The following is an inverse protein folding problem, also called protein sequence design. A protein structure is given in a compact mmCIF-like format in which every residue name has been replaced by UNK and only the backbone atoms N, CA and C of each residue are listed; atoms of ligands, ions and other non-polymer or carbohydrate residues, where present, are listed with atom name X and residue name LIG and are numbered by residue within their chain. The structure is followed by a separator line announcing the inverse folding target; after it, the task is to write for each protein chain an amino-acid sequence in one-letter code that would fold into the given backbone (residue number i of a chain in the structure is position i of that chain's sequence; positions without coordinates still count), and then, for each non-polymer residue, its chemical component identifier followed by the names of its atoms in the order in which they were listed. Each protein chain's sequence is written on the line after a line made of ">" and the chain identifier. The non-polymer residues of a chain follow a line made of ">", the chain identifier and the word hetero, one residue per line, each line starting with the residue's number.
data_IF_598678114949
#
_entry.id   IF_598678114949
#
_cell.length_a   1.000
_cell.length_b   1.000
_cell.length_c   1.000
_cell.angle_alpha   90.00
_cell.angle_beta   90.00
_cell.angle_gamma   90.00
#
_symmetry.space_group_name_H-M   'P 1'
#
loop_
_entity.id
_entity.type
_entity.pdbx_description
1 polymer ?
#
# COMPACT_ATOMS: atom_id res chain seq x y z
N UNK A 1 3.22 -15.93 -13.10
CA UNK A 1 3.86 -17.03 -11.72
C UNK A 1 4.73 -16.82 -11.07
N UNK A 2 4.15 -17.20 -9.99
CA UNK A 2 4.83 -17.17 -8.46
C UNK A 2 3.72 -17.71 -7.23
N UNK A 3 4.20 -19.32 -7.40
CA UNK A 3 3.18 -20.02 -6.38
C UNK A 3 3.79 -19.66 -4.86
N UNK A 4 2.59 -19.25 -3.78
CA UNK A 4 3.19 -18.76 -2.73
C UNK A 4 2.57 -20.15 -1.98
N UNK A 5 3.32 -21.16 -1.85
CA UNK A 5 2.73 -22.42 -1.01
C UNK A 5 2.98 -22.01 0.46
N UNK A 6 2.51 -21.40 1.19
CA UNK A 6 2.70 -21.22 2.58
C UNK A 6 2.94 -22.63 3.46
N UNK A 7 4.12 -23.34 3.67
CA UNK A 7 4.43 -24.21 4.37
C UNK A 7 4.60 -23.87 5.74
N UNK A 8 3.48 -24.24 6.76
CA UNK A 8 3.31 -24.60 8.16
C UNK A 8 4.81 -25.41 8.06
N UNK A 9 5.76 -24.76 8.78
CA UNK A 9 7.13 -25.87 9.73
C UNK A 9 6.65 -25.46 11.26
N UNK A 10 6.36 -26.37 11.84
CA UNK A 10 6.14 -26.27 13.20
C UNK A 10 8.05 -26.83 13.43
N UNK A 11 8.81 -26.09 13.90
CA UNK A 11 9.88 -26.38 14.50
C UNK A 11 9.69 -26.13 16.05
N UNK A 12 9.90 -28.06 16.57
CA UNK A 12 9.90 -27.99 18.06
C UNK A 12 11.46 -28.04 18.44
N UNK A 13 10.82 -26.67 19.59
CA UNK A 13 12.34 -26.19 20.51
C UNK A 13 12.61 -27.78 21.90
N UNK A 14 13.88 -27.98 21.13
CA UNK A 14 14.37 -28.95 22.30
C UNK A 14 15.37 -28.23 23.35
N UNK A 15 14.61 -28.64 24.83
CA UNK A 15 14.99 -28.22 25.36
C UNK A 15 16.45 -28.44 25.81
N UNK A 16 18.10 -27.94 25.97
CA UNK A 16 19.10 -28.60 26.70
C UNK A 16 19.28 -27.27 27.46
N UNK A 17 19.33 -27.49 28.66
CA UNK A 17 20.48 -26.94 30.05
C UNK A 17 21.73 -26.88 30.16
N UNK A 18 22.33 -25.69 30.20
CA UNK A 18 23.96 -26.32 31.01
C UNK A 18 23.47 -25.60 32.48
N UNK A 19 24.35 -26.25 33.22
CA UNK A 19 24.41 -26.21 34.89
C UNK A 19 25.99 -24.78 35.12
N UNK A 20 24.97 -24.39 36.14
CA UNK A 20 25.88 -23.58 37.41
C UNK A 20 27.22 -23.65 37.24
N UNK A 21 27.49 -22.21 36.94
CA UNK A 21 28.35 -21.83 38.94
C UNK A 21 28.97 -20.07 39.26
N UNK A 22 28.26 -19.73 39.97
CA UNK A 22 28.43 -18.65 41.00
C UNK A 22 29.70 -18.00 40.63
N UNK A 23 29.22 -16.55 41.12
CA UNK A 23 29.84 -15.84 42.26
C UNK A 23 29.28 -14.59 42.51
N UNK A 24 29.48 -14.38 43.73
CA UNK A 24 28.51 -13.60 44.59
C UNK A 24 29.41 -12.07 44.46
N UNK A 25 28.76 -10.95 44.60
CA UNK A 25 29.10 -9.90 45.20
C UNK A 25 27.64 -8.61 45.51
N UNK A 26 27.07 -8.28 46.54
CA UNK A 26 26.57 -7.26 46.60
C UNK A 26 27.42 -6.46 48.25
N UNK A 27 27.34 -5.06 48.34
CA UNK A 27 26.34 -3.88 47.98
C UNK A 27 26.89 -2.84 47.94
N UNK A 28 26.06 -1.43 47.54
CA UNK A 28 26.33 -0.18 47.74
C UNK A 28 25.31 0.87 47.72
N UNK A 29 24.24 1.17 48.60
CA UNK A 29 23.25 2.29 48.54
C UNK A 29 23.62 3.28 47.92
N UNK A 30 22.98 4.23 47.39
CA UNK A 30 22.64 5.38 47.98
C UNK A 30 21.57 6.50 47.18
N UNK A 31 20.54 6.53 47.56
CA UNK A 31 19.37 8.12 47.86
C UNK A 31 19.58 8.69 45.93
N UNK A 32 18.59 8.57 45.79
CA UNK A 32 17.41 9.73 45.69
C UNK A 32 17.66 11.12 44.53
N UNK A 33 16.35 11.71 44.10
CA UNK A 33 15.43 12.40 43.97
C UNK A 33 14.54 12.15 42.72
N UNK A 34 13.33 12.54 43.18
CA UNK A 34 12.03 12.54 42.28
C UNK A 34 11.93 13.50 41.27
N UNK A 35 11.91 13.15 40.41
CA UNK A 35 10.76 13.76 39.22
C UNK A 35 9.59 12.61 38.75
N UNK A 36 9.13 13.87 38.61
CA UNK A 36 7.47 13.81 38.88
C UNK A 36 7.10 12.84 37.83
N UNK A 37 6.40 11.37 37.46
CA UNK A 37 5.53 11.17 36.05
C UNK A 37 4.58 12.33 36.09
N UNK A 38 4.20 12.35 34.72
CA UNK A 38 2.86 12.76 34.46
C UNK A 38 2.26 11.41 33.43
N UNK A 39 1.38 10.73 34.30
CA UNK A 39 0.71 9.23 33.55
C UNK A 39 -0.52 10.30 32.45
N UNK A 40 0.12 9.75 30.82
CA UNK A 40 -1.40 9.85 30.08
C UNK A 40 -1.78 8.46 29.87
N UNK A 41 -2.08 7.61 31.09
CA UNK A 41 -2.90 6.50 30.85
C UNK A 41 -4.11 6.61 30.16
N UNK A 42 -3.74 6.31 28.73
CA UNK A 42 -4.90 5.66 28.23
C UNK A 42 -5.30 4.20 28.66
N UNK A 43 -5.76 3.74 29.39
CA UNK A 43 -6.08 2.34 29.84
C UNK A 43 -7.41 2.38 29.17
N UNK A 44 -7.68 1.52 28.22
CA UNK A 44 -8.71 0.83 27.25
C UNK A 44 -8.52 0.00 28.21
N UNK A 45 -9.82 -0.37 29.75
CA UNK A 45 -9.99 -1.35 30.39
C UNK A 45 -10.66 -2.23 29.48
N UNK A 46 -10.80 -3.32 29.07
CA UNK A 46 -10.89 -4.07 28.23
C UNK A 46 -10.16 -5.65 29.43
N UNK A 47 -10.67 -5.52 30.85
CA UNK A 47 -10.79 -6.61 30.97
C UNK A 47 -11.34 -8.42 30.27
N UNK A 48 -10.39 -8.71 29.45
CA UNK A 48 -11.08 -9.92 28.88
C UNK A 48 -11.55 -10.77 30.03
N UNK A 49 -12.88 -11.22 29.87
CA UNK A 49 -14.21 -11.95 31.05
C UNK A 49 -13.64 -13.23 30.54
N UNK A 50 -12.08 -13.73 30.02
CA UNK A 50 -12.07 -15.09 29.61
C UNK A 50 -11.50 -16.05 31.37
N UNK A 51 -12.29 -17.02 31.07
CA UNK A 51 -11.98 -17.92 32.49
C UNK A 51 -10.66 -18.80 32.67
N UNK A 52 -10.00 -18.57 31.73
CA UNK A 52 -8.42 -19.50 31.01
C UNK A 52 -7.59 -19.00 29.94
N UNK A 53 -6.74 -19.41 30.11
CA UNK A 53 -5.88 -19.10 29.24
C UNK A 53 -5.97 -19.76 28.00
N UNK A 54 -6.44 -20.81 28.19
CA UNK A 54 -7.11 -21.89 26.78
C UNK A 54 -7.96 -21.12 26.35
N UNK A 55 -8.83 -20.53 26.61
CA UNK A 55 -10.42 -20.32 26.85
C UNK A 55 -9.73 -18.66 25.91
N UNK A 56 -8.65 -17.78 26.58
CA UNK A 56 -8.49 -16.64 25.47
C UNK A 56 -7.55 -17.40 24.12
N UNK A 57 -6.77 -18.17 24.43
CA UNK A 57 -5.78 -18.65 23.43
C UNK A 57 -6.70 -18.91 22.40
N UNK A 58 -7.54 -20.21 22.45
CA UNK A 58 -8.62 -20.35 21.75
C UNK A 58 -9.61 -19.32 20.39
N UNK A 59 -10.18 -18.64 21.42
CA UNK A 59 -10.49 -17.40 20.44
C UNK A 59 -9.67 -16.63 19.88
N UNK A 60 -8.50 -16.24 20.61
CA UNK A 60 -7.34 -15.46 19.41
C UNK A 60 -7.10 -16.43 17.92
N UNK A 61 -6.65 -17.94 18.68
CA UNK A 61 -6.71 -18.18 16.92
C UNK A 61 -8.10 -18.35 16.02
N UNK A 62 -9.54 -18.35 16.61
CA UNK A 62 -10.67 -17.88 16.24
C UNK A 62 -10.84 -16.73 15.35
N UNK A 63 -10.00 -15.51 15.93
CA UNK A 63 -9.98 -14.26 15.32
C UNK A 63 -8.73 -14.23 14.26
N UNK A 64 -8.28 -15.50 14.10
CA UNK A 64 -7.38 -15.10 13.29
C UNK A 64 -7.47 -16.08 11.72
N UNK A 65 -8.74 -16.51 12.14
CA UNK A 65 -9.24 -17.84 11.09
C UNK A 65 -10.12 -16.68 10.53
N UNK A 66 -10.66 -16.19 11.65
CA UNK A 66 -11.94 -15.06 10.74
C UNK A 66 -11.45 -14.01 10.06
N UNK A 67 -10.63 -13.27 10.62
CA UNK A 67 -9.86 -12.55 9.39
C UNK A 67 -9.68 -12.86 8.20
N UNK A 68 -9.19 -14.06 8.06
CA UNK A 68 -8.59 -15.35 6.52
C UNK A 68 -9.73 -14.83 6.10
N UNK A 69 -11.06 -15.82 6.71
CA UNK A 69 -12.13 -15.78 5.60
C UNK A 69 -12.71 -14.39 5.71
N UNK A 70 -12.75 -13.54 6.23
CA UNK A 70 -12.99 -12.18 6.16
C UNK A 70 -12.59 -11.85 4.64
N UNK A 71 -11.46 -12.28 4.36
CA UNK A 71 -10.72 -11.69 3.13
C UNK A 71 -11.01 -12.41 1.78
N UNK A 72 -11.19 -13.76 2.53
CA UNK A 72 -11.90 -14.64 1.23
C UNK A 72 -13.21 -14.25 0.64
N UNK A 73 -13.88 -13.83 1.13
CA UNK A 73 -15.20 -13.13 1.36
C UNK A 73 -15.41 -12.32 0.66
N UNK A 74 -13.93 -10.95 0.65
CA UNK A 74 -14.10 -10.26 -0.18
C UNK A 74 -13.38 -9.99 -1.65
N UNK A 75 -12.91 -11.50 -1.59
CA UNK A 75 -12.28 -12.09 -2.83
C UNK A 75 -13.49 -12.62 -3.99
N UNK A 76 -14.45 -12.96 -3.01
CA UNK A 76 -16.27 -13.45 -3.55
C UNK A 76 -16.69 -14.61 -3.22
N UNK A 77 -15.80 -15.45 -2.16
CA UNK A 77 -16.03 -16.82 -1.72
C UNK A 77 -16.72 -16.44 -0.19
N UNK A 78 -18.07 -16.48 -0.25
CA UNK A 78 -18.77 -16.57 1.04
C UNK A 78 -18.58 -18.11 1.70
N UNK A 79 -17.95 -18.27 2.72
CA UNK A 79 -17.93 -19.47 3.29
C UNK A 79 -19.37 -19.85 4.16
N UNK A 80 -20.06 -21.06 3.79
CA UNK A 80 -20.75 -21.75 4.97
C UNK A 80 -20.03 -21.49 6.09
N UNK A 81 -20.40 -21.39 7.19
CA UNK A 81 -20.27 -21.08 8.67
C UNK A 81 -20.44 -22.18 8.96
N UNK A 82 -21.47 -23.04 8.88
CA UNK A 82 -22.11 -24.20 9.90
C UNK A 82 -21.71 -25.16 9.18
N UNK A 83 -20.88 -25.26 7.93
CA UNK A 83 -20.09 -26.58 7.27
C UNK A 83 -19.25 -26.37 7.76
N UNK A 84 -18.49 -25.35 7.51
CA UNK A 84 -16.78 -24.96 8.49
C UNK A 84 -17.01 -25.65 9.51
N UNK A 85 -17.36 -25.17 10.74
CA UNK A 85 -17.41 -25.56 12.32
C UNK A 85 -17.64 -27.14 12.35
N UNK A 86 -18.34 -27.43 11.53
CA UNK A 86 -18.68 -29.10 11.36
C UNK A 86 -17.27 -29.80 11.16
N UNK A 87 -16.64 -29.05 10.06
CA UNK A 87 -15.68 -30.21 9.32
C UNK A 87 -14.51 -29.57 11.21
N UNK A 88 -14.11 -28.76 11.32
CA UNK A 88 -13.37 -28.25 12.33
C UNK A 88 -13.54 -28.89 13.58
N UNK A 89 -14.99 -29.51 14.13
CA UNK A 89 -14.88 -30.46 15.65
C UNK A 89 -15.19 -31.73 15.09
N UNK A 90 -15.25 -32.61 13.62
CA UNK A 90 -15.07 -33.73 13.23
C UNK A 90 -13.78 -33.76 12.81
N UNK A 91 -12.83 -33.27 12.53
CA UNK A 91 -11.33 -33.60 12.50
C UNK A 91 -10.74 -32.99 13.69
N UNK A 92 -11.46 -32.60 14.87
CA UNK A 92 -10.37 -31.83 16.40
C UNK A 92 -11.04 -33.16 16.91
N UNK A 93 -11.97 -34.07 17.15
CA UNK A 93 -12.26 -35.07 17.49
C UNK A 93 -12.17 -36.52 17.12
N UNK A 94 -11.25 -36.87 16.21
CA UNK A 94 -11.18 -37.46 15.75
C UNK A 94 -12.23 -38.32 15.13
N UNK A 95 -13.34 -37.71 14.61
CA UNK A 95 -14.84 -38.11 13.76
C UNK A 95 -14.19 -38.53 12.74
N UNK A 96 -15.04 -39.21 11.79
CA UNK A 96 -15.11 -39.46 10.07
C UNK A 96 -15.28 -37.96 9.37
N UNK A 97 -14.81 -37.01 8.70
CA UNK A 97 -15.17 -36.17 7.74
C UNK A 97 -15.85 -36.80 6.56
N UNK A 98 -16.81 -35.26 6.55
CA UNK A 98 -17.67 -36.28 5.24
C UNK A 98 -17.12 -35.95 3.66
N UNK A 99 -15.35 -35.60 3.58
CA UNK A 99 -14.56 -35.61 2.47
C UNK A 99 -13.26 -36.31 3.09
N UNK A 100 -12.96 -37.07 1.99
CA UNK A 100 -11.77 -37.81 2.41
C UNK A 100 -11.15 -36.56 2.03
N UNK A 101 -9.57 -36.63 2.37
CA UNK A 101 -8.07 -35.63 2.19
C UNK A 101 -8.40 -35.32 0.56
N UNK A 102 -8.46 -36.50 -0.14
CA UNK A 102 -8.16 -36.43 -1.41
C UNK A 102 -9.68 -35.26 -2.41
N UNK A 103 -10.74 -35.00 -1.95
CA UNK A 103 -11.88 -34.55 -2.27
C UNK A 103 -11.88 -33.43 -1.52
N UNK A 104 -11.26 -33.10 -0.29
CA UNK A 104 -11.15 -31.75 0.20
C UNK A 104 -10.20 -30.63 -0.37
N UNK A 105 -8.68 -31.49 -0.69
CA UNK A 105 -7.49 -30.96 -1.98
C UNK A 105 -8.44 -30.77 -3.42
N UNK A 106 -9.32 -31.69 -3.89
CA UNK A 106 -9.79 -31.06 -4.77
C UNK A 106 -10.70 -30.05 -4.89
N UNK A 107 -11.88 -29.65 -3.78
CA UNK A 107 -12.66 -28.64 -3.74
C UNK A 107 -11.59 -27.48 -3.22
N UNK A 108 -10.54 -27.12 -2.57
CA UNK A 108 -9.77 -25.99 -2.30
C UNK A 108 -9.24 -26.14 -3.59
N UNK A 109 -9.13 -26.68 -5.12
CA UNK A 109 -8.51 -26.24 -6.24
C UNK A 109 -9.53 -25.86 -7.23
N UNK A 110 -10.65 -26.43 -6.95
CA UNK A 110 -11.40 -25.57 -7.65
C UNK A 110 -12.36 -24.41 -7.10
N UNK A 111 -12.16 -23.77 -5.66
CA UNK A 111 -12.27 -22.61 -5.02
C UNK A 111 -11.37 -21.18 -5.60
N UNK A 112 -10.21 -22.58 -5.60
CA UNK A 112 -9.31 -21.37 -6.10
C UNK A 112 -9.03 -21.10 -7.58
N UNK A 113 -9.54 -21.77 -8.16
CA UNK A 113 -9.63 -21.62 -9.80
C UNK A 113 -10.88 -20.78 -10.18
N UNK A 114 -11.88 -21.08 -9.22
CA UNK A 114 -13.25 -20.17 -9.57
C UNK A 114 -12.84 -18.89 -9.23
N UNK A 115 -12.19 -18.54 -8.01
CA UNK A 115 -11.97 -17.24 -7.23
C UNK A 115 -11.10 -16.44 -8.24
N UNK A 116 -10.18 -16.76 -8.92
CA UNK A 116 -8.75 -16.65 -9.45
C UNK A 116 -9.76 -15.78 -10.98
N UNK A 117 -10.56 -16.92 -11.54
CA UNK A 117 -11.41 -16.19 -12.78
C UNK A 117 -12.43 -15.20 -12.31
N UNK A 118 -12.81 -15.10 -11.66
CA UNK A 118 -14.30 -13.96 -11.06
C UNK A 118 -12.94 -12.53 -10.90
N UNK A 119 -11.95 -12.62 -9.98
CA UNK A 119 -10.70 -11.51 -10.05
C UNK A 119 -10.02 -11.17 -11.31
N UNK A 120 -9.84 -12.00 -12.60
CA UNK A 120 -9.48 -11.45 -13.81
C UNK A 120 -10.51 -10.95 -14.57
N UNK A 121 -11.63 -11.37 -14.56
CA UNK A 121 -12.75 -11.07 -15.43
C UNK A 121 -12.95 -9.61 -14.72
N UNK A 122 -12.90 -9.41 -13.68
CA UNK A 122 -13.01 -7.94 -12.64
C UNK A 122 -11.95 -7.15 -13.13
N UNK A 123 -10.85 -7.30 -13.09
CA UNK A 123 -9.53 -6.96 -13.84
C UNK A 123 -10.17 -6.47 -14.83
N UNK A 124 -10.24 -7.42 -15.82
CA UNK A 124 -10.32 -6.57 -17.12
C UNK A 124 -11.54 -6.21 -17.61
N UNK A 125 -12.51 -6.19 -16.76
CA UNK A 125 -13.97 -5.10 -16.90
C UNK A 125 -13.67 -3.81 -16.39
N UNK A 126 -12.60 -3.93 -15.50
CA UNK A 126 -11.73 -2.30 -14.45
C UNK A 126 -10.80 -1.54 -15.81
N UNK A 127 -10.66 -2.56 -16.15
CA UNK A 127 -9.21 -1.95 -17.41
C UNK A 127 -10.21 -1.71 -18.45
N UNK A 128 -11.06 -2.34 -19.19
CA UNK A 128 -11.64 -1.50 -20.10
C UNK A 128 -12.63 -0.46 -19.77
N UNK A 129 -12.90 -0.20 -18.74
CA UNK A 129 -13.84 0.65 -17.90
C UNK A 129 -12.89 1.94 -17.89
N UNK A 130 -11.85 1.62 -17.45
CA UNK A 130 -10.74 2.85 -17.26
C UNK A 130 -10.51 3.32 -18.52
N UNK A 131 -10.07 2.60 -19.48
CA UNK A 131 -9.63 2.50 -20.94
C UNK A 131 -10.54 4.03 -21.72
N UNK A 132 -11.83 3.29 -21.63
CA UNK A 132 -13.12 4.22 -22.27
C UNK A 132 -13.26 5.68 -21.71
N UNK A 133 -13.37 5.70 -20.59
CA UNK A 133 -13.51 6.82 -19.49
C UNK A 133 -12.02 7.65 -19.55
N UNK A 134 -11.17 7.15 -19.46
CA UNK A 134 -9.97 7.56 -19.70
C UNK A 134 -9.48 8.91 -21.16
N UNK A 135 -9.87 7.78 -22.48
CA UNK A 135 -10.24 8.39 -23.78
C UNK A 135 -11.09 9.32 -23.39
N UNK A 136 -12.50 8.85 -23.11
CA UNK A 136 -13.06 10.42 -23.40
C UNK A 136 -12.71 11.13 -22.59
N UNK A 137 -12.31 11.56 -21.14
CA UNK A 137 -11.68 12.05 -20.45
C UNK A 137 -10.98 13.22 -21.36
N UNK A 138 -9.81 12.77 -21.56
CA UNK A 138 -8.78 13.47 -22.31
C UNK A 138 -9.48 13.88 -23.82
N UNK A 139 -9.71 12.96 -24.20
CA UNK A 139 -10.68 13.87 -25.82
C UNK A 139 -11.26 15.30 -25.44
N UNK A 140 -12.25 14.78 -24.59
CA UNK A 140 -12.82 16.16 -23.51
C UNK A 140 -11.94 17.38 -23.46
N UNK A 141 -10.98 17.24 -22.35
CA UNK A 141 -9.76 18.10 -22.01
C UNK A 141 -8.79 18.50 -22.66
N UNK A 142 -8.68 17.97 -23.82
CA UNK A 142 -8.08 18.63 -24.80
C UNK A 142 -8.67 19.82 -25.21
N UNK A 143 -10.15 20.45 -25.10
CA UNK A 143 -10.63 21.11 -25.67
C UNK A 143 -10.65 22.43 -24.42
N UNK A 144 -10.73 22.47 -23.40
CA UNK A 144 -10.40 23.20 -22.28
C UNK A 144 -9.47 24.29 -22.37
N UNK A 145 -9.78 25.39 -22.16
CA UNK A 145 -9.01 26.69 -22.22
C UNK A 145 -7.67 26.29 -21.57
N UNK A 146 -6.58 26.72 -22.31
CA UNK A 146 -5.19 26.50 -21.38
C UNK A 146 -4.45 25.12 -21.41
N UNK A 147 -5.52 24.36 -21.69
CA UNK A 147 -4.77 23.00 -22.02
C UNK A 147 -3.64 22.71 -23.29
N UNK A 148 -2.72 22.03 -23.19
CA UNK A 148 -1.80 21.66 -24.31
C UNK A 148 -1.50 19.86 -23.92
N UNK A 149 -1.54 19.96 -25.32
CA UNK A 149 -1.51 18.28 -25.77
C UNK A 149 -0.10 18.51 -26.69
N UNK A 150 0.84 17.36 -25.96
CA UNK A 150 2.28 16.97 -26.30
C UNK A 150 2.53 15.60 -27.47
N UNK A 151 3.25 15.28 -28.22
CA UNK A 151 3.12 14.15 -29.16
C UNK A 151 3.16 13.22 -28.67
N UNK A 152 3.06 12.84 -27.46
CA UNK A 152 3.07 11.69 -26.82
C UNK A 152 1.84 11.58 -26.01
N UNK A 153 0.71 12.33 -26.24
CA UNK A 153 -0.61 12.44 -25.86
C UNK A 153 -0.23 12.87 -24.41
N UNK A 154 0.34 13.31 -23.27
CA UNK A 154 0.71 14.26 -22.54
C UNK A 154 -0.25 15.38 -22.42
N UNK A 155 -1.65 15.70 -21.41
CA UNK A 155 -1.70 17.06 -21.46
C UNK A 155 -1.52 17.69 -20.52
N UNK A 156 -1.29 19.12 -20.25
CA UNK A 156 -0.81 19.95 -19.42
C UNK A 156 -1.77 21.32 -19.45
N UNK A 157 -1.65 21.80 -18.24
CA UNK A 157 -2.45 23.40 -18.20
C UNK A 157 -1.14 24.18 -16.90
N UNK A 158 -0.30 24.92 -18.07
CA UNK A 158 0.17 25.87 -17.28
C UNK A 158 -0.43 26.93 -16.42
N UNK A 159 -0.18 26.67 -14.94
CA UNK A 159 -1.24 27.72 -14.17
C UNK A 159 -0.14 28.71 -13.48
N UNK A 160 0.85 28.95 -13.37
CA UNK A 160 2.09 29.99 -13.31
C UNK A 160 3.17 29.33 -14.11
N UNK A 161 4.42 30.75 -14.71
CA UNK A 161 4.95 30.69 -15.11
C UNK A 161 6.61 30.66 -14.13
N UNK A 162 7.03 29.72 -13.81
CA UNK A 162 8.44 29.94 -13.25
C UNK A 162 9.29 30.52 -14.16
N UNK A 163 10.16 31.33 -13.01
CA UNK A 163 11.56 32.57 -13.66
C UNK A 163 12.99 31.36 -13.47
N UNK A 164 13.11 30.46 -12.81
CA UNK A 164 14.16 29.51 -12.48
C UNK A 164 14.54 28.73 -14.24
N UNK A 165 15.36 27.94 -14.01
CA UNK A 165 15.29 27.01 -15.36
C UNK A 165 14.32 26.00 -15.00
N UNK A 166 14.65 25.05 -16.70
CA UNK A 166 13.79 23.80 -16.64
C UNK A 166 14.90 22.46 -16.18
N UNK A 167 14.30 21.37 -15.70
CA UNK A 167 15.26 20.85 -14.97
C UNK A 167 15.31 19.86 -16.16
N UNK A 168 16.66 18.78 -16.12
CA UNK A 168 16.91 18.20 -17.37
C UNK A 168 17.01 16.72 -16.64
N UNK A 169 16.46 15.30 -17.62
CA UNK A 169 15.81 14.18 -16.94
C UNK A 169 16.61 13.72 -15.65
N UNK A 170 18.31 14.16 -15.42
CA UNK A 170 18.92 13.58 -14.79
C UNK A 170 19.26 14.58 -13.30
N UNK A 171 18.37 15.69 -13.36
CA UNK A 171 18.64 16.49 -12.17
C UNK A 171 17.63 16.25 -10.94
N UNK A 172 17.99 16.03 -9.93
CA UNK A 172 17.13 16.34 -8.53
C UNK A 172 15.56 17.05 -8.72
N UNK A 173 14.76 16.86 -8.41
CA UNK A 173 13.72 17.66 -8.35
C UNK A 173 13.54 17.95 -7.06
N UNK A 174 12.63 19.00 -6.33
CA UNK A 174 12.33 19.53 -5.50
C UNK A 174 10.70 19.70 -5.80
N UNK A 175 9.58 19.34 -5.33
CA UNK A 175 8.50 19.36 -5.97
C UNK A 175 7.15 19.15 -4.83
N UNK A 176 6.36 20.06 -5.05
CA UNK A 176 4.49 19.59 -4.10
C UNK A 176 3.77 19.41 -5.04
N UNK A 177 3.33 18.34 -4.54
CA UNK A 177 1.90 17.62 -5.65
C UNK A 177 0.81 17.50 -4.85
N UNK A 178 -0.37 17.10 -5.63
CA UNK A 178 -1.06 16.51 -5.10
C UNK A 178 -1.57 15.48 -6.67
N UNK A 179 -1.71 13.96 -6.38
CA UNK A 179 -2.28 13.18 -7.58
C UNK A 179 -3.70 12.55 -7.34
N UNK A 180 -4.26 12.94 -8.32
CA UNK A 180 -6.13 12.22 -8.20
C UNK A 180 -5.99 11.74 -9.66
N UNK A 181 -7.00 10.80 -9.24
CA UNK A 181 -7.80 10.28 -10.60
C UNK A 181 -8.91 11.17 -11.00
N UNK A 182 -9.53 10.68 -12.38
CA UNK A 182 -10.59 11.54 -12.79
C UNK A 182 -11.96 11.30 -12.08
N UNK A 183 -12.38 10.57 -11.48
CA UNK A 183 -12.97 10.54 -10.08
C UNK A 183 -13.09 11.65 -9.18
N UNK A 184 -11.94 12.37 -9.48
CA UNK A 184 -11.41 13.44 -8.16
C UNK A 184 -10.85 12.43 -6.80
N UNK A 185 -10.79 11.28 -7.31
CA UNK A 185 -10.20 9.89 -5.55
C UNK A 185 -8.44 10.75 -5.47
N UNK A 186 -8.60 11.13 -4.50
CA UNK A 186 -7.20 11.73 -4.24
C UNK A 186 -6.21 10.13 -3.88
N UNK A 187 -5.23 9.70 -4.36
CA UNK A 187 -4.34 8.69 -4.14
C UNK A 187 -3.35 8.44 -3.53
N UNK A 188 -2.50 9.72 -3.69
CA UNK A 188 -0.78 10.40 -3.06
C UNK A 188 -1.29 12.20 -2.64
N UNK A 189 -0.06 12.24 -1.91
CA UNK A 189 0.06 13.78 -1.92
C UNK A 189 1.37 14.09 -1.27
N UNK A 190 1.95 15.22 -1.72
CA UNK A 190 3.50 15.27 -0.60
C UNK A 190 2.57 15.87 0.49
N UNK A 191 1.75 16.81 0.95
CA UNK A 191 1.36 17.14 2.14
C UNK A 191 1.53 16.01 2.92
N UNK A 192 1.10 15.00 2.73
CA UNK A 192 1.16 14.25 3.89
C UNK A 192 2.71 13.29 4.50
N UNK A 193 3.62 13.72 3.14
CA UNK A 193 4.93 13.55 3.65
C UNK A 193 5.80 14.19 4.41
N UNK A 194 6.88 14.03 5.09
CA UNK A 194 8.04 14.64 5.83
C UNK A 194 8.88 14.78 4.94
N UNK A 195 9.07 16.16 4.35
CA UNK A 195 10.62 16.41 3.18
C UNK A 195 11.77 15.88 4.05
N UNK A 196 12.84 15.51 3.42
CA UNK A 196 13.94 14.86 3.64
C UNK A 196 14.76 16.36 4.65
N UNK A 197 14.27 17.56 3.95
CA UNK A 197 14.50 19.22 4.96
C UNK A 197 13.51 19.60 5.97
N UNK A 198 12.72 18.90 6.29
CA UNK A 198 11.92 18.90 7.75
C UNK A 198 10.86 19.96 7.47
N UNK A 199 10.80 20.74 6.13
CA UNK A 199 9.42 21.26 5.29
C UNK A 199 8.55 20.77 4.92
N UNK A 200 7.00 20.55 5.80
CA UNK A 200 6.69 19.39 5.12
C UNK A 200 5.92 20.00 3.63
N UNK A 201 5.13 19.17 2.77
CA UNK A 201 4.55 19.09 1.42
C UNK A 201 5.54 19.19 0.17
N UNK A 202 6.57 19.11 0.66
CA UNK A 202 8.08 18.76 -0.70
C UNK A 202 8.39 17.78 -0.86
N UNK A 203 8.49 17.12 -1.86
CA UNK A 203 9.77 16.08 -2.05
C UNK A 203 10.55 16.20 -2.49
N UNK A 204 11.78 14.70 -2.69
CA UNK A 204 12.48 15.39 -3.54
C UNK A 204 12.85 14.14 -3.92
N UNK A 205 13.27 14.06 -5.76
CA UNK A 205 13.91 12.41 -6.37
C UNK A 205 14.36 12.81 -7.60
N UNK A 206 14.92 12.15 -7.83
CA UNK A 206 15.32 12.20 -9.69
C UNK A 206 14.44 11.90 -10.47
N UNK A 207 14.72 13.05 -11.05
CA UNK A 207 13.43 12.81 -12.22
C UNK A 207 13.21 11.52 -13.58
N UNK A 208 14.67 11.00 -13.64
CA UNK A 208 14.73 9.91 -14.59
C UNK A 208 14.47 8.33 -13.48
N UNK A 209 13.89 8.65 -12.37
CA UNK A 209 13.67 7.27 -11.92
C UNK A 209 11.98 7.72 -11.55
N UNK A 210 11.58 7.91 -12.41
CA UNK A 210 9.83 8.49 -12.51
C UNK A 210 9.05 7.84 -13.73
N UNK A 211 7.46 7.97 -13.24
CA UNK A 211 6.73 7.69 -14.79
C UNK A 211 6.72 8.33 -15.56
N UNK A 212 7.03 8.11 -16.91
CA UNK A 212 7.37 9.06 -18.50
C UNK A 212 6.09 10.08 -18.51
N UNK A 213 5.46 10.55 -17.97
CA UNK A 213 4.28 11.40 -17.72
C UNK A 213 5.25 12.57 -16.93
N UNK A 214 5.56 12.02 -15.73
CA UNK A 214 6.72 12.92 -14.95
C UNK A 214 7.76 13.79 -15.82
N UNK A 215 8.62 12.87 -16.03
CA UNK A 215 9.81 12.77 -16.76
C UNK A 215 9.71 14.13 -18.23
N UNK A 216 8.30 13.58 -18.36
CA UNK A 216 8.45 14.60 -19.87
C UNK A 216 7.09 16.34 -19.17
N UNK A 217 6.86 16.02 -18.09
CA UNK A 217 6.20 17.24 -17.26
C UNK A 217 6.80 18.00 -17.04
N UNK A 218 7.50 17.63 -16.25
CA UNK A 218 8.42 18.47 -15.11
C UNK A 218 9.44 19.16 -16.02
N UNK A 219 10.11 18.55 -17.50
CA UNK A 219 10.99 19.30 -17.82
C UNK A 219 9.97 20.73 -18.82
N UNK A 220 9.12 20.99 -19.15
CA UNK A 220 8.27 21.57 -19.30
C UNK A 220 8.04 22.09 -18.76
N UNK A 221 8.04 22.76 -16.78
CA UNK A 221 8.10 23.54 -16.07
C UNK A 221 9.71 24.35 -15.97
N UNK A 222 9.69 25.66 -15.40
CA UNK A 222 10.34 26.14 -14.67
C UNK A 222 10.48 25.99 -13.41
N UNK A 223 11.74 26.48 -12.19
CA UNK A 223 11.79 26.20 -11.22
C UNK A 223 10.71 27.36 -10.93
N UNK A 224 10.25 27.32 -9.77
CA UNK A 224 9.04 28.27 -9.09
C UNK A 224 7.87 27.90 -9.97
N UNK A 225 7.71 27.51 -10.94
CA UNK A 225 6.20 27.19 -11.36
C UNK A 225 5.38 25.75 -11.49
N UNK A 226 3.86 26.30 -11.73
CA UNK A 226 2.78 25.46 -11.50
C UNK A 226 2.09 25.08 -12.61
N UNK A 227 1.72 23.52 -12.86
CA UNK A 227 1.26 23.09 -13.60
C UNK A 227 0.07 22.05 -13.28
N UNK A 228 -1.24 21.68 -14.14
CA UNK A 228 -2.23 20.54 -13.52
C UNK A 228 -1.47 19.43 -14.95
N UNK A 229 -0.81 18.65 -14.47
CA UNK A 229 -0.44 17.44 -15.59
C UNK A 229 -1.77 16.17 -15.70
N UNK A 230 -1.95 16.15 -17.00
CA UNK A 230 -3.21 15.00 -17.53
C UNK A 230 -2.54 13.96 -18.22
N UNK A 231 -2.58 12.93 -17.38
CA UNK A 231 -1.01 11.67 -17.92
C UNK A 231 -1.68 10.45 -17.92
N UNK A 232 -2.09 10.45 -19.45
CA UNK A 232 -2.41 9.04 -19.97
C UNK A 232 -1.53 8.22 -19.09
N UNK A 233 -2.33 6.37 -19.24
CA UNK A 233 -2.00 5.51 -18.60
C UNK A 233 -0.66 4.77 -19.22
N UNK A 234 -0.67 5.29 -20.49
CA UNK A 234 0.59 4.17 -21.28
C UNK A 234 1.80 4.95 -20.54
N UNK A 235 1.68 6.71 -20.08
CA UNK A 235 2.59 7.85 -19.59
C UNK A 235 2.82 7.37 -18.08
N UNK A 236 2.05 6.48 -17.44
CA UNK A 236 2.38 6.23 -16.14
C UNK A 236 2.74 4.88 -15.55
N UNK A 237 1.44 3.60 -15.19
CA UNK A 237 1.31 2.76 -14.81
C UNK A 237 1.16 1.74 -16.00
N UNK A 238 0.44 2.30 -17.28
CA UNK A 238 -0.30 1.46 -18.18
C UNK A 238 -1.53 0.35 -17.41
N UNK A 239 -1.74 -1.03 -17.97
CA UNK A 239 -2.51 -2.08 -17.84
C UNK A 239 -2.15 -2.55 -16.42
N UNK A 240 -0.93 -1.93 -15.34
CA UNK A 240 -0.98 -2.43 -14.12
C UNK A 240 -1.70 -1.98 -13.38
N UNK A 241 -2.02 -2.38 -12.13
CA UNK A 241 -2.94 -2.15 -10.80
C UNK A 241 -1.64 -1.50 -9.77
N UNK A 242 -1.92 -0.47 -9.23
CA UNK A 242 -0.78 0.47 -8.12
C UNK A 242 -1.68 0.88 -6.90
N UNK A 243 -0.83 -0.69 -5.61
CA UNK A 243 -2.23 -0.68 -4.54
C UNK A 243 -3.70 -0.93 -4.59
N UNK A 244 -4.59 0.15 -3.82
CA UNK A 244 -5.83 -0.41 -3.88
C UNK A 244 -6.57 0.99 -4.17
N UNK A 245 -5.78 1.60 -5.17
CA UNK A 245 -6.32 3.50 -5.28
C UNK A 245 -6.13 3.82 -6.88
N UNK A 246 -5.14 2.63 -7.41
CA UNK A 246 -5.35 3.30 -9.03
C UNK A 246 -5.15 1.82 -9.87
N UNK A 247 -6.26 1.55 -10.87
CA UNK A 247 -6.54 0.41 -11.40
C UNK A 247 -5.86 0.75 -12.45
N UNK A 248 -5.94 -0.31 -13.17
CA UNK A 248 -5.50 -0.91 -14.89
C UNK A 248 -5.68 0.59 -15.92
N UNK A 249 -5.01 0.96 -16.55
CA UNK A 249 -5.27 1.89 -17.81
C UNK A 249 -6.26 3.27 -16.84
N UNK A 250 -5.54 3.68 -15.96
CA UNK A 250 -6.41 4.95 -15.21
C UNK A 250 -5.50 6.00 -15.65
N UNK A 251 -6.16 7.49 -15.81
CA UNK A 251 -5.53 8.60 -15.94
C UNK A 251 -5.24 9.00 -15.24
N UNK A 252 -4.23 9.74 -14.83
CA UNK A 252 -3.29 10.49 -13.07
C UNK A 252 -3.90 11.87 -13.63
N UNK A 253 -3.95 12.52 -13.25
CA UNK A 253 -3.92 13.90 -12.74
C UNK A 253 -2.82 14.36 -11.31
N UNK A 254 -2.07 15.07 -11.90
CA UNK A 254 -1.19 15.61 -10.80
C UNK A 254 -1.21 18.04 -10.79
N UNK A 255 -1.93 17.95 -9.66
CA UNK A 255 -1.05 19.03 -9.59
C UNK A 255 0.51 19.24 -9.10
N UNK A 256 1.12 20.36 -9.84
CA UNK A 256 2.12 20.38 -9.56
C UNK A 256 3.02 21.18 -9.17
N UNK A 257 3.57 21.83 -8.45
CA UNK A 257 4.91 22.99 -8.17
C UNK A 257 6.20 22.64 -8.42
N UNK A 258 6.82 23.02 -9.11
CA UNK A 258 8.49 22.71 -8.90
C UNK A 258 9.16 23.53 -8.12
N UNK A 259 9.57 23.63 -7.24
CA UNK A 259 10.23 24.19 -6.10
C UNK A 259 11.38 24.80 -6.76
N UNK A 260 12.48 23.55 -6.53
CA UNK A 260 13.79 23.59 -6.75
C UNK A 260 14.30 22.62 -7.59
N UNK A 261 15.47 22.60 -8.15
CA UNK A 261 16.24 21.61 -9.14
C UNK A 261 17.90 21.50 -8.32
N UNK A 262 18.21 20.86 -7.96
CA UNK A 262 19.50 20.34 -8.01
C UNK A 262 20.37 19.80 -9.42
N UNK A 263 21.36 20.35 -9.89
CA UNK A 263 22.47 19.40 -10.53
C UNK A 263 23.14 17.98 -10.13
N UNK A 264 23.46 16.93 -10.96
CA UNK A 264 23.45 15.94 -10.41
C UNK A 264 23.96 15.20 -9.54
N UNK A 265 22.61 15.37 -8.43
CA UNK A 265 22.63 14.83 -7.26
C UNK A 265 23.37 15.44 -6.19
N UNK A 266 24.14 16.27 -6.10
CA UNK A 266 24.96 16.74 -5.24
C UNK A 266 24.10 17.43 -4.08
N UNK A 267 23.92 17.02 -3.03
CA UNK A 267 23.52 17.48 -1.78
C UNK A 267 24.14 17.91 -0.81
N UNK A 268 24.48 19.29 -1.35
CA UNK A 268 25.26 20.44 -0.60
C UNK A 268 24.03 20.38 0.69
N UNK A 269 24.54 19.14 1.64
CA UNK A 269 24.21 19.82 3.34
C UNK A 269 25.27 21.35 3.68
N UNK A 270 24.05 21.95 3.75
CA UNK A 270 24.28 23.03 4.69
C UNK A 270 24.43 23.47 5.78
#
# INVERSE_FOLDING_TARGET
>A
MLALIATFSLTACSNKTPDTSSTTTTPSSLNGTTAKETEASAESDTSSSFKSLDEKGSYAMGMDIGKSLKQMKKQGFEVDMKAFFNAVQSVYNGKQTKLSELEAGIAQVEIMTELEAKATKKYEEEAQANKEKGKAFLKENATKEGVKTTASGLQYKMIKEGTGRQPRKNDLVHIGYEGRLIDGTVFDSSKEGVSDDGVGGIISFRLDQTIPGWIEGLQLLKAGGEATFYIPAKLAYGEEKLGNKIGPNSVLIFDVKLVKIDRNGKHRIR
#
